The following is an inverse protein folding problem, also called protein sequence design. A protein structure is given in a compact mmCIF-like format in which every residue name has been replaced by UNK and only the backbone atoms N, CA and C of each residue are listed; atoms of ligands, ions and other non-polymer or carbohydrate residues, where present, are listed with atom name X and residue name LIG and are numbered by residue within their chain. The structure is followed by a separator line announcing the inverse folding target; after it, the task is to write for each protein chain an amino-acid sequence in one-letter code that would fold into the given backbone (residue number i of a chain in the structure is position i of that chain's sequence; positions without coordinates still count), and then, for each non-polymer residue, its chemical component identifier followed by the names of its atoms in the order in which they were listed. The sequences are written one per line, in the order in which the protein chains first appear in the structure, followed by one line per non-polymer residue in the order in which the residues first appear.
data_IF_962278360221
#
_entry.id   IF_962278360221
#
_cell.length_a   1.000
_cell.length_b   1.000
_cell.length_c   1.000
_cell.angle_alpha   90.00
_cell.angle_beta   90.00
_cell.angle_gamma   90.00
#
_symmetry.space_group_name_H-M   'P 1'
#
loop_
_entity.id
_entity.type
_entity.pdbx_description
1 polymer ?
#
# COMPACT_ATOMS: atom_id res chain seq x y z
N UNK A 1 -9.09 7.32 -11.70
CA UNK A 1 -10.01 6.22 -11.40
C UNK A 1 -11.02 5.53 -12.15
N UNK A 2 -10.34 5.51 -13.85
CA UNK A 2 -11.02 4.52 -14.65
C UNK A 2 -10.36 2.87 -14.26
N UNK A 3 -8.87 3.26 -13.88
CA UNK A 3 -8.60 1.60 -13.56
C UNK A 3 -8.66 1.19 -12.54
N UNK A 4 -8.97 2.27 -11.29
CA UNK A 4 -9.32 1.07 -10.44
C UNK A 4 -11.14 1.07 -10.47
N UNK A 5 -11.80 1.45 -11.00
CA UNK A 5 -12.85 1.07 -11.30
C UNK A 5 -12.95 -0.87 -12.47
N UNK A 6 -11.91 -0.63 -12.93
CA UNK A 6 -11.71 -1.82 -13.88
C UNK A 6 -11.56 -3.15 -12.90
N UNK A 7 -10.57 -2.96 -12.20
CA UNK A 7 -9.81 -3.66 -10.93
C UNK A 7 -11.13 -4.34 -10.24
N UNK A 8 -11.91 -3.16 -10.03
CA UNK A 8 -12.93 -3.75 -9.05
C UNK A 8 -13.92 -4.84 -10.16
N UNK A 9 -13.99 -3.85 -11.11
CA UNK A 9 -15.07 -4.70 -12.33
C UNK A 9 -14.47 -6.55 -12.29
N UNK A 10 -13.33 -5.94 -12.67
CA UNK A 10 -12.98 -7.80 -12.63
C UNK A 10 -12.71 -8.66 -11.43
N UNK A 11 -12.60 -8.45 -10.39
CA UNK A 11 -12.87 -8.72 -9.15
C UNK A 11 -14.04 -9.32 -8.96
N UNK A 12 -15.09 -8.21 -8.97
CA UNK A 12 -16.60 -8.88 -8.67
C UNK A 12 -17.15 -9.90 -9.44
N UNK A 13 -16.55 -9.41 -10.95
CA UNK A 13 -16.93 -10.57 -12.23
C UNK A 13 -16.35 -12.08 -11.56
N UNK A 14 -14.87 -11.68 -11.19
CA UNK A 14 -14.31 -13.07 -10.73
C UNK A 14 -15.52 -13.78 -9.33
N UNK A 15 -15.87 -12.91 -8.44
CA UNK A 15 -16.80 -13.55 -7.39
C UNK A 15 -17.79 -14.06 -8.39
N UNK A 16 -18.29 -13.34 -9.12
CA UNK A 16 -19.84 -14.11 -9.86
C UNK A 16 -19.22 -15.48 -10.60
N UNK A 17 -18.44 -15.48 -11.63
CA UNK A 17 -18.30 -16.25 -12.62
C UNK A 17 -16.56 -17.36 -11.62
N UNK A 18 -17.49 -18.37 -10.83
CA UNK A 18 -16.37 -18.83 -10.13
C UNK A 18 -15.35 -19.75 -10.86
N UNK A 19 -15.93 -20.29 -11.76
CA UNK A 19 -15.12 -20.86 -12.79
C UNK A 19 -14.47 -20.43 -13.50
N UNK A 20 -12.58 -20.87 -13.98
CA UNK A 20 -11.78 -20.08 -14.33
C UNK A 20 -12.23 -19.78 -15.96
N UNK A 21 -12.26 -20.91 -16.79
CA UNK A 21 -12.87 -20.78 -18.06
C UNK A 21 -13.84 -19.52 -18.03
N UNK A 22 -15.00 -20.15 -17.71
CA UNK A 22 -16.29 -18.85 -17.51
C UNK A 22 -15.98 -17.15 -17.13
N UNK A 23 -14.74 -16.77 -16.59
CA UNK A 23 -14.47 -15.90 -15.89
C UNK A 23 -13.33 -15.35 -17.01
N UNK A 24 -12.40 -15.96 -17.67
CA UNK A 24 -11.33 -15.60 -18.68
C UNK A 24 -12.32 -15.09 -19.74
N UNK A 25 -13.12 -16.24 -20.04
CA UNK A 25 -14.42 -15.56 -21.11
C UNK A 25 -14.64 -13.96 -21.04
N UNK A 26 -15.71 -13.80 -19.84
CA UNK A 26 -16.50 -12.53 -19.48
C UNK A 26 -15.55 -11.51 -19.09
N UNK A 27 -13.78 -11.42 -18.90
CA UNK A 27 -12.79 -10.76 -18.56
C UNK A 27 -12.54 -9.92 -19.63
N UNK A 28 -12.16 -11.28 -20.83
CA UNK A 28 -12.06 -10.72 -22.39
C UNK A 28 -12.81 -9.70 -22.94
N UNK A 29 -13.96 -9.97 -22.55
CA UNK A 29 -15.39 -9.31 -22.95
C UNK A 29 -15.32 -7.68 -22.38
N UNK A 30 -14.97 -7.82 -20.91
CA UNK A 30 -14.91 -6.42 -20.18
C UNK A 30 -13.92 -5.85 -20.56
N UNK A 31 -12.68 -6.56 -20.88
CA UNK A 31 -11.54 -5.77 -21.42
C UNK A 31 -11.88 -5.02 -22.80
N UNK A 32 -12.26 -5.65 -23.72
CA UNK A 32 -12.73 -5.38 -24.77
C UNK A 32 -13.74 -3.77 -24.96
N UNK A 33 -14.99 -4.08 -23.76
CA UNK A 33 -15.35 -3.05 -23.50
C UNK A 33 -14.53 -1.76 -22.78
N UNK A 34 -13.43 -1.79 -22.03
CA UNK A 34 -13.24 -1.02 -21.91
C UNK A 34 -11.85 -0.29 -22.71
N UNK A 35 -11.76 -1.07 -23.73
CA UNK A 35 -10.71 -0.37 -25.10
C UNK A 35 -11.60 0.42 -25.64
N UNK A 36 -12.59 -0.33 -26.22
CA UNK A 36 -13.68 0.75 -27.07
C UNK A 36 -13.48 2.11 -26.73
N UNK A 37 -13.65 2.40 -25.30
CA UNK A 37 -13.35 3.87 -25.21
C UNK A 37 -12.06 4.46 -24.46
N UNK A 38 -11.02 3.79 -24.73
CA UNK A 38 -9.68 3.93 -24.77
C UNK A 38 -9.22 5.11 -25.41
N UNK A 39 -9.58 5.72 -26.28
CA UNK A 39 -9.15 6.74 -27.38
C UNK A 39 -10.06 7.52 -26.92
N UNK A 40 -11.06 7.90 -26.07
CA UNK A 40 -11.73 8.95 -25.64
C UNK A 40 -10.88 10.26 -25.87
N UNK A 41 -11.16 11.37 -26.13
CA UNK A 41 -10.37 12.82 -26.39
C UNK A 41 -11.20 13.63 -25.63
N UNK A 42 -12.38 13.83 -25.67
CA UNK A 42 -13.20 14.52 -24.36
C UNK A 42 -13.39 13.79 -23.37
N UNK A 43 -13.00 14.96 -22.30
CA UNK A 43 -12.76 14.64 -20.78
C UNK A 43 -14.07 14.37 -20.43
N UNK A 44 -15.30 15.38 -21.30
CA UNK A 44 -16.64 16.10 -20.29
C UNK A 44 -17.20 14.27 -20.41
N UNK A 45 -17.38 13.72 -21.94
CA UNK A 45 -17.84 12.95 -22.54
C UNK A 45 -16.63 11.50 -21.17
N UNK A 46 -15.28 11.39 -21.69
CA UNK A 46 -14.95 10.28 -20.75
C UNK A 46 -15.72 10.03 -19.02
N UNK A 47 -15.56 11.35 -18.72
CA UNK A 47 -16.19 11.35 -17.26
C UNK A 47 -17.46 11.00 -16.65
N UNK A 48 -18.45 11.41 -18.12
CA UNK A 48 -20.23 11.11 -18.35
C UNK A 48 -19.72 9.58 -18.33
N UNK A 49 -18.87 9.00 -19.25
CA UNK A 49 -19.04 7.23 -19.65
C UNK A 49 -18.23 6.77 -18.05
N UNK A 50 -17.82 7.13 -17.32
CA UNK A 50 -16.97 7.21 -16.01
C UNK A 50 -18.26 7.01 -14.78
N UNK A 51 -18.95 7.49 -14.72
CA UNK A 51 -20.27 7.87 -14.11
C UNK A 51 -21.17 6.81 -14.34
N UNK A 52 -21.30 6.76 -15.35
CA UNK A 52 -22.41 5.53 -16.11
C UNK A 52 -22.03 4.33 -15.60
N UNK A 53 -20.73 4.07 -15.80
CA UNK A 53 -19.91 2.56 -15.62
C UNK A 53 -19.58 2.76 -14.02
N UNK A 54 -19.93 3.65 -13.27
CA UNK A 54 -19.54 3.40 -11.71
C UNK A 54 -21.15 2.84 -11.03
N UNK A 55 -22.02 3.73 -11.79
CA UNK A 55 -23.48 3.35 -11.48
C UNK A 55 -23.57 1.70 -12.33
N UNK A 56 -23.50 1.46 -13.27
CA UNK A 56 -23.58 -0.10 -13.29
C UNK A 56 -22.86 -1.11 -12.74
N UNK A 57 -21.47 -0.63 -12.40
CA UNK A 57 -20.94 -1.56 -11.58
C UNK A 57 -21.57 -1.62 -9.87
N UNK A 58 -21.91 -0.59 -9.65
CA UNK A 58 -22.51 -0.54 -8.00
C UNK A 58 -24.08 -1.50 -8.18
N UNK A 59 -24.90 -1.47 -9.56
CA UNK A 59 -26.20 -2.07 -9.57
C UNK A 59 -25.98 -3.62 -9.84
N UNK A 60 -24.49 -4.28 -10.47
CA UNK A 60 -24.18 -5.73 -10.66
C UNK A 60 -23.24 -5.88 -9.45
N UNK A 61 -22.72 -5.49 -8.44
CA UNK A 61 -21.83 -5.79 -7.44
C UNK A 61 -22.35 -6.98 -6.93
N UNK A 62 -21.03 -8.01 -6.62
CA UNK A 62 -21.05 -9.24 -5.88
C UNK A 62 -21.94 -8.82 -4.18
N UNK A 63 -22.71 -9.37 -3.62
CA UNK A 63 -22.80 -8.90 -2.69
C UNK A 63 -22.05 -9.21 -1.23
N UNK A 64 -21.55 -10.38 -1.54
CA UNK A 64 -20.09 -10.64 -0.84
C UNK A 64 -18.64 -11.29 -1.82
N UNK A 65 -18.23 -10.04 -2.08
CA UNK A 65 -16.72 -10.16 -3.17
C UNK A 65 -15.65 -11.15 -2.47
N UNK A 66 -15.32 -11.69 -3.13
CA UNK A 66 -14.10 -12.76 -2.97
C UNK A 66 -12.85 -11.39 -2.43
N UNK A 67 -12.68 -11.35 -1.16
CA UNK A 67 -11.91 -10.67 -0.45
C UNK A 67 -10.46 -11.82 -0.12
N UNK A 68 -9.18 -11.25 -0.56
CA UNK A 68 -8.03 -12.38 -0.08
C UNK A 68 -7.87 -11.95 1.47
N UNK A 69 -7.48 -13.06 2.11
CA UNK A 69 -7.47 -13.29 3.49
C UNK A 69 -6.57 -12.46 4.25
N UNK A 70 -5.29 -11.67 3.89
CA UNK A 70 -4.53 -10.73 4.48
C UNK A 70 -5.16 -9.43 4.19
N UNK A 71 -6.37 -9.33 3.13
CA UNK A 71 -6.74 -7.85 2.59
C UNK A 71 -7.57 -7.58 4.00
N UNK A 72 -7.97 -6.12 3.81
CA UNK A 72 -8.79 -4.96 4.24
C UNK A 72 -10.23 -6.04 4.19
N UNK A 73 -10.76 -6.35 5.09
CA UNK A 73 -12.11 -7.60 5.27
C UNK A 73 -12.37 -8.97 5.00
N UNK A 74 -10.32 -9.44 5.01
CA UNK A 74 -10.26 -10.80 4.89
C UNK A 74 -10.53 -11.44 5.79
N UNK A 75 -10.44 -12.63 6.05
CA UNK A 75 -10.47 -13.97 6.93
C UNK A 75 -9.44 -13.99 8.10
N UNK A 76 -8.41 -13.49 7.66
CA UNK A 76 -6.91 -13.51 8.63
C UNK A 76 -6.56 -12.08 8.30
N UNK A 77 -7.45 -10.72 7.99
CA UNK A 77 -6.38 -9.70 8.35
C UNK A 77 -6.72 -9.03 9.70
N UNK A 78 -5.22 -8.71 10.21
CA UNK A 78 -4.61 -8.57 11.26
C UNK A 78 -4.77 -9.57 12.42
N UNK A 79 -5.12 -10.75 12.14
CA UNK A 79 -5.05 -11.85 12.46
C UNK A 79 -3.48 -12.27 13.32
N UNK A 80 -2.59 -11.82 13.46
CA UNK A 80 -1.10 -11.71 13.51
C UNK A 80 -0.26 -10.12 14.23
N UNK A 81 -1.63 -9.60 14.09
CA UNK A 81 -0.99 -8.21 14.86
C UNK A 81 -0.29 -7.79 15.92
N UNK A 82 -1.45 -8.74 16.93
CA UNK A 82 -0.84 -9.05 18.53
C UNK A 82 0.50 -9.70 18.92
N UNK A 83 0.81 -10.01 17.39
CA UNK A 83 2.81 -10.37 17.71
C UNK A 83 3.71 -9.56 17.27
N UNK A 84 3.11 -8.39 16.69
CA UNK A 84 4.28 -7.51 16.01
C UNK A 84 4.05 -6.29 17.54
N UNK A 85 5.02 -6.99 18.26
CA UNK A 85 5.41 -5.78 19.74
C UNK A 85 6.84 -5.36 18.92
N UNK A 86 6.34 -4.11 18.75
CA UNK A 86 7.69 -3.08 18.45
C UNK A 86 8.46 -3.23 19.05
N UNK A 87 9.93 -2.92 18.55
CA UNK A 87 10.86 -3.34 18.81
C UNK A 87 11.82 -2.80 19.88
N UNK A 88 11.26 -1.33 20.31
CA UNK A 88 11.93 -0.84 21.51
C UNK A 88 11.55 -1.29 22.17
N UNK A 89 10.67 -1.92 22.85
CA UNK A 89 10.39 -2.90 23.80
C UNK A 89 11.34 -3.69 24.17
N UNK A 90 12.13 -3.95 23.66
CA UNK A 90 13.44 -4.95 23.42
C UNK A 90 14.70 -4.16 25.06
N UNK A 91 14.09 -2.86 24.68
CA UNK A 91 15.10 -2.22 25.61
C UNK A 91 14.83 -2.32 26.76
N UNK A 92 13.44 -2.53 27.35
CA UNK A 92 13.27 -2.89 28.70
C UNK A 92 13.25 -4.11 29.66
N UNK A 93 14.01 -5.08 28.47
CA UNK A 93 14.31 -6.21 28.89
C UNK A 93 15.43 -6.44 30.03
N UNK A 94 15.07 -7.00 31.32
CA UNK A 94 16.18 -7.75 32.42
C UNK A 94 17.42 -7.98 31.82
N UNK A 95 18.85 -7.43 32.14
CA UNK A 95 20.44 -7.51 31.67
C UNK A 95 20.46 -9.06 31.76
N UNK A 96 19.39 -10.00 32.55
CA UNK A 96 19.67 -11.32 32.72
C UNK A 96 19.29 -12.02 31.49
N UNK A 97 17.90 -11.64 30.73
CA UNK A 97 17.06 -11.49 29.52
C UNK A 97 18.13 -11.72 28.13
N UNK A 98 18.72 -10.09 28.46
CA UNK A 98 19.37 -9.85 27.30
C UNK A 98 20.49 -10.92 27.43
N UNK A 99 21.47 -11.07 28.41
CA UNK A 99 22.40 -11.94 28.11
C UNK A 99 22.24 -13.46 27.93
N UNK A 100 21.25 -13.38 27.51
CA UNK A 100 21.12 -14.81 27.09
C UNK A 100 21.28 -14.51 25.36
N UNK A 101 21.49 -13.15 24.57
CA UNK A 101 21.78 -13.40 23.09
C UNK A 101 22.46 -12.04 22.75
N UNK A 102 23.39 -11.71 23.27
CA UNK A 102 24.47 -11.34 23.76
C UNK A 102 25.02 -11.11 22.15
N UNK A 103 25.03 -11.82 21.03
CA UNK A 103 25.67 -11.66 19.91
C UNK A 103 24.09 -10.37 18.89
N UNK A 104 22.84 -10.83 19.55
CA UNK A 104 21.71 -9.79 18.82
C UNK A 104 22.03 -8.17 19.12
N UNK A 105 22.00 -8.80 21.00
CA UNK A 105 22.31 -7.31 21.75
C UNK A 105 23.67 -6.21 21.24
N UNK A 106 24.56 -7.10 20.84
CA UNK A 106 25.88 -6.47 20.38
C UNK A 106 25.60 -5.62 19.57
N UNK A 107 24.72 -6.52 18.10
CA UNK A 107 24.84 -5.93 16.93
C UNK A 107 23.24 -4.65 16.96
N UNK A 108 22.20 -4.99 17.75
CA UNK A 108 21.79 -4.03 17.86
C UNK A 108 21.71 -2.54 18.36
N UNK A 109 22.81 -2.58 18.74
CA UNK A 109 23.81 -1.51 19.57
C UNK A 109 24.27 -0.96 18.34
N UNK A 110 24.40 -1.14 17.40
CA UNK A 110 25.46 -0.83 16.33
C UNK A 110 24.41 -0.07 15.29
N UNK A 111 23.27 -0.65 14.94
CA UNK A 111 22.11 -0.17 14.68
C UNK A 111 21.48 1.27 15.45
N UNK A 112 20.78 1.01 16.59
CA UNK A 112 20.91 2.39 17.61
C UNK A 112 21.37 3.56 17.50
N UNK A 113 22.90 3.16 17.47
CA UNK A 113 24.43 4.06 17.18
C UNK A 113 23.48 4.96 15.85
N UNK A 114 23.95 4.01 14.53
CA UNK A 114 23.38 4.63 13.37
C UNK A 114 22.20 5.65 13.46
N UNK A 115 21.21 4.99 13.71
CA UNK A 115 20.00 5.62 14.08
C UNK A 115 20.10 7.15 15.06
N UNK A 116 21.04 6.96 15.52
CA UNK A 116 21.17 8.08 16.31
C UNK A 116 22.28 9.57 15.47
N UNK A 117 22.91 9.19 15.31
CA UNK A 117 24.20 9.62 13.93
C UNK A 117 23.49 10.41 13.16
N UNK A 118 22.60 9.43 12.12
CA UNK A 118 21.32 9.85 11.14
C UNK A 118 20.60 10.63 11.50
N UNK A 119 19.98 10.81 12.45
CA UNK A 119 18.91 12.01 12.85
C UNK A 119 18.84 13.16 12.87
N UNK A 120 19.90 14.03 13.08
CA UNK A 120 20.37 14.69 12.75
C UNK A 120 20.73 15.59 11.30
N UNK A 121 21.22 14.19 10.76
CA UNK A 121 21.34 15.22 9.15
C UNK A 121 20.08 15.02 8.34
N UNK A 122 18.49 13.72 8.53
CA UNK A 122 17.74 13.86 8.27
C UNK A 122 17.00 15.03 8.08
N UNK A 123 16.90 15.44 9.44
CA UNK A 123 16.06 16.64 10.28
C UNK A 123 16.89 18.06 8.86
N UNK A 124 17.86 18.20 9.20
CA UNK A 124 19.01 18.98 8.39
C UNK A 124 18.11 18.76 7.10
N UNK A 125 18.08 17.54 6.28
CA UNK A 125 17.77 17.80 4.71
C UNK A 125 16.38 18.02 4.88
N UNK A 126 15.40 17.45 5.34
CA UNK A 126 14.08 17.65 5.72
C UNK A 126 13.69 19.14 5.63
N UNK A 127 14.56 19.92 6.88
CA UNK A 127 13.85 21.54 6.78
C UNK A 127 15.05 22.45 5.75
N UNK A 128 15.70 21.58 5.14
CA UNK A 128 16.12 22.28 3.36
C UNK A 128 15.63 21.89 2.52
N UNK A 129 15.46 20.88 2.40
CA UNK A 129 13.86 20.46 1.18
C UNK A 129 12.77 21.11 1.31
N UNK A 130 12.07 21.10 2.57
CA UNK A 130 10.84 21.52 2.83
C UNK A 130 10.52 23.12 2.26
N UNK A 131 9.39 23.41 1.50
CA UNK A 131 8.94 24.78 1.37
C UNK A 131 8.71 25.42 2.50
N UNK A 132 9.09 26.39 2.24
CA UNK A 132 8.35 27.93 3.32
C UNK A 132 7.06 27.55 4.66
N UNK A 133 6.11 27.30 3.56
CA UNK A 133 4.59 27.09 4.18
C UNK A 133 4.34 25.23 4.58
N UNK A 134 5.51 24.84 4.45
CA UNK A 134 5.28 23.44 5.01
C UNK A 134 5.54 22.23 3.74
N UNK A 135 5.37 20.98 3.96
CA UNK A 135 5.47 19.82 3.24
C UNK A 135 4.22 20.04 2.55
N UNK A 136 4.03 20.15 0.95
CA UNK A 136 3.08 20.03 -0.08
C UNK A 136 2.86 18.51 0.18
N UNK A 137 2.57 17.39 0.33
CA UNK A 137 2.53 15.88 0.32
C UNK A 137 3.63 15.64 1.25
N UNK A 138 2.57 13.97 1.42
CA UNK A 138 3.45 13.23 2.09
C UNK A 138 4.73 12.62 1.86
N UNK A 139 5.01 12.70 0.32
CA UNK A 139 6.73 12.21 -0.28
C UNK A 139 7.95 12.50 0.84
N UNK A 140 8.40 11.93 1.04
CA UNK A 140 9.91 11.97 1.77
C UNK A 140 11.06 12.02 0.58
N UNK A 141 11.87 12.79 0.61
CA UNK A 141 13.26 12.63 -0.20
C UNK A 141 13.71 11.71 0.49
N UNK A 142 14.69 11.04 -1.01
CA UNK A 142 15.84 10.45 -1.04
C UNK A 142 17.12 10.75 -0.34
N UNK A 143 17.93 9.91 0.28
CA UNK A 143 19.28 10.09 0.63
C UNK A 143 19.98 10.75 -0.34
N UNK A 144 20.47 12.14 -0.29
CA UNK A 144 21.01 12.99 -1.43
C UNK A 144 23.17 12.86 -1.18
N UNK A 145 23.41 12.07 -0.45
CA UNK A 145 24.85 12.01 -0.18
C UNK A 145 25.10 10.65 0.22
N UNK A 146 26.12 10.21 -0.06
CA UNK A 146 27.20 9.17 -0.02
C UNK A 146 27.24 9.20 1.63
N UNK A 147 26.61 8.06 2.18
CA UNK A 147 26.94 7.83 3.54
C UNK A 147 25.19 8.74 4.61
N UNK A 148 24.82 9.24 3.89
CA UNK A 148 23.24 9.62 4.80
C UNK A 148 22.03 8.61 4.39
N UNK A 149 21.09 8.32 5.28
CA UNK A 149 20.40 7.92 5.47
C UNK A 149 18.98 8.28 5.12
N UNK A 150 17.94 7.89 4.20
CA UNK A 150 16.67 8.81 4.10
C UNK A 150 16.06 9.22 5.45
N UNK A 151 15.55 10.51 5.27
CA UNK A 151 14.84 10.66 6.30
C UNK A 151 13.36 10.03 6.28
#
# INVERSE_FOLDING_TARGET
KVLRLYKRALRHLESWCVHRDKYRYFACLMRARFEEHKNEKDMVKATQLLREAEEEFWHNQHPQPYIFPDSPGGTSYERYECYKVPEWCLDDWHPSEKAMYPDYFAKREQWKKLRRESWEREVKQLQAETPVGGPTTEALPPARKEGDLPP
#
